data_IF_122893587742
#
_entry.id   IF_122893587742
#
_cell.length_a   1.000
_cell.length_b   1.000
_cell.length_c   1.000
_cell.angle_alpha   90.00
_cell.angle_beta   90.00
_cell.angle_gamma   90.00
#
_symmetry.space_group_name_H-M   'P 1'
#
loop_
_entity.id
_entity.type
_entity.pdbx_description
1 polymer ?
#
# COMPACT_ATOMS: atom_id res chain seq x y z
N UNK A 1 48.14 49.93 -8.86
CA UNK A 1 49.10 50.71 -8.00
C UNK A 1 47.75 51.14 -6.78
N UNK A 2 48.42 51.29 -5.73
CA UNK A 2 48.45 51.75 -4.73
C UNK A 2 46.90 52.11 -4.00
N UNK A 3 46.16 51.51 -2.79
CA UNK A 3 45.89 52.05 -1.64
C UNK A 3 46.07 53.03 -1.17
N UNK A 4 45.26 53.68 -0.56
CA UNK A 4 45.78 54.20 1.07
C UNK A 4 44.65 54.12 1.87
N UNK A 5 44.69 53.36 2.92
CA UNK A 5 44.33 53.01 4.26
C UNK A 5 43.79 54.60 4.87
N UNK A 6 42.68 54.99 5.54
CA UNK A 6 42.55 55.74 6.87
C UNK A 6 41.71 55.07 7.66
N UNK A 7 41.74 54.70 9.30
CA UNK A 7 42.21 55.47 10.31
C UNK A 7 40.85 55.92 11.05
N UNK A 8 40.67 55.10 11.88
CA UNK A 8 39.98 55.49 13.60
C UNK A 8 39.64 56.57 13.90
N UNK A 9 38.05 56.62 15.09
CA UNK A 9 37.58 56.88 16.24
C UNK A 9 36.43 56.24 16.57
N UNK A 10 36.81 55.70 17.74
CA UNK A 10 35.85 55.21 18.92
C UNK A 10 36.33 56.72 19.49
N UNK A 11 35.01 56.86 21.15
CA UNK A 11 33.98 56.04 21.80
C UNK A 11 32.96 57.07 22.03
N UNK A 12 32.05 56.20 22.48
CA UNK A 12 31.47 56.79 23.76
C UNK A 12 30.21 55.96 24.69
N UNK A 13 31.62 55.41 25.33
CA UNK A 13 30.92 54.44 26.38
C UNK A 13 29.81 54.95 27.25
N UNK A 14 28.75 54.04 27.42
CA UNK A 14 28.05 54.06 29.08
C UNK A 14 27.65 53.23 29.61
N UNK A 15 28.54 53.51 30.96
CA UNK A 15 28.00 52.24 31.79
C UNK A 15 26.72 52.26 32.59
N UNK A 16 25.92 51.49 33.34
CA UNK A 16 25.24 51.41 33.61
C UNK A 16 25.18 50.15 34.64
N UNK A 17 25.89 50.30 36.23
CA UNK A 17 26.82 49.19 36.84
C UNK A 17 25.30 48.83 38.02
N UNK A 18 25.55 47.38 38.26
CA UNK A 18 24.98 46.89 39.47
C UNK A 18 23.65 46.96 40.15
N UNK A 19 22.91 45.93 40.33
CA UNK A 19 22.99 44.79 40.92
C UNK A 19 21.88 43.72 41.23
N UNK A 20 22.62 42.42 41.14
CA UNK A 20 21.83 41.45 41.99
C UNK A 20 20.55 41.25 42.22
N UNK A 21 20.20 40.09 41.96
CA UNK A 21 19.64 38.92 42.08
C UNK A 21 20.26 37.48 41.76
N UNK A 22 20.61 36.71 42.66
CA UNK A 22 21.06 35.00 42.70
C UNK A 22 19.42 34.81 42.40
N UNK A 23 19.52 33.69 41.62
CA UNK A 23 18.75 31.89 41.61
C UNK A 23 19.06 31.40 40.50
N UNK A 24 19.61 30.02 40.65
CA UNK A 24 20.39 28.96 40.02
C UNK A 24 19.15 28.62 38.97
N UNK A 25 19.27 28.07 38.18
CA UNK A 25 18.68 27.09 36.93
C UNK A 25 19.89 26.46 35.96
N UNK A 26 20.56 25.67 37.07
CA UNK A 26 21.20 24.77 35.79
C UNK A 26 20.42 23.03 35.74
N UNK A 27 19.90 22.61 35.04
CA UNK A 27 18.83 21.67 34.93
C UNK A 27 17.26 22.06 34.13
N UNK A 28 17.63 22.31 32.76
CA UNK A 28 15.84 21.80 32.15
C UNK A 28 16.19 21.91 30.74
N UNK A 29 17.77 21.63 30.07
CA UNK A 29 17.84 21.36 28.49
C UNK A 29 17.94 19.71 28.04
N UNK A 30 17.83 18.65 28.92
CA UNK A 30 17.21 17.47 28.68
C UNK A 30 16.53 16.59 28.81
N UNK A 31 15.11 17.57 28.25
CA UNK A 31 13.95 16.66 28.37
C UNK A 31 13.42 16.72 27.60
N UNK A 32 13.44 17.62 26.60
CA UNK A 32 12.59 18.19 25.14
C UNK A 32 13.12 17.37 23.95
N UNK A 33 14.20 16.89 24.02
CA UNK A 33 14.69 15.92 23.21
C UNK A 33 14.46 14.46 22.93
N UNK A 34 13.46 14.05 24.22
CA UNK A 34 13.57 13.00 24.27
C UNK A 34 11.86 12.68 23.81
N UNK A 35 11.06 13.73 24.09
CA UNK A 35 9.87 13.96 23.91
C UNK A 35 9.28 13.85 22.35
N UNK A 36 10.25 14.36 21.18
CA UNK A 36 10.30 14.62 19.76
C UNK A 36 10.56 13.13 19.51
N UNK A 37 11.65 12.56 20.10
CA UNK A 37 11.71 11.39 19.55
C UNK A 37 10.61 9.73 19.87
N UNK A 38 9.65 10.26 20.54
CA UNK A 38 9.29 9.37 21.14
C UNK A 38 7.02 9.55 20.35
N UNK A 39 7.09 10.59 20.01
CA UNK A 39 6.04 11.01 18.58
C UNK A 39 6.09 10.43 17.39
N UNK A 40 7.54 9.83 16.72
CA UNK A 40 7.54 9.90 15.77
C UNK A 40 7.61 8.13 15.30
N UNK A 41 7.55 7.50 16.97
CA UNK A 41 7.37 5.95 17.07
C UNK A 41 6.35 5.52 16.64
N UNK A 42 5.41 5.83 16.79
CA UNK A 42 3.66 5.75 16.71
C UNK A 42 2.91 6.02 15.45
N UNK A 43 4.22 6.52 14.21
CA UNK A 43 3.40 6.09 12.78
C UNK A 43 2.82 4.67 12.44
N UNK A 44 1.94 4.50 13.22
CA UNK A 44 1.59 3.20 12.78
C UNK A 44 1.76 2.92 10.84
N UNK A 45 2.22 2.19 10.53
CA UNK A 45 2.71 2.19 9.34
C UNK A 45 0.86 1.37 9.07
N UNK A 46 -0.20 1.76 8.69
CA UNK A 46 -1.18 1.70 7.92
C UNK A 46 -0.76 0.84 6.54
N UNK A 47 -0.54 -0.26 6.98
CA UNK A 47 -0.14 -1.19 5.76
C UNK A 47 -1.63 -1.48 4.90
N UNK A 48 -1.10 -0.86 3.42
CA UNK A 48 -2.42 -0.93 2.70
C UNK A 48 -2.90 -2.38 2.07
N UNK A 49 -3.98 -2.97 3.17
CA UNK A 49 -4.36 -4.14 2.48
C UNK A 49 -5.35 -4.10 1.34
N UNK A 50 -5.09 -4.78 0.69
CA UNK A 50 -5.65 -5.61 -0.61
C UNK A 50 -6.21 -6.88 -0.20
N UNK A 51 -7.76 -6.88 -0.51
CA UNK A 51 -8.95 -8.06 -0.62
C UNK A 51 -8.73 -8.43 -2.20
N UNK A 52 -9.21 -9.75 -2.30
CA UNK A 52 -10.11 -10.65 -3.55
C UNK A 52 -10.76 -12.22 -2.85
N UNK A 53 -11.95 -11.75 -3.33
CA UNK A 53 -12.64 -13.29 -3.41
C UNK A 53 -11.87 -14.29 -4.31
N UNK A 54 -11.14 -15.63 -3.62
CA UNK A 54 -11.11 -16.45 -4.68
C UNK A 54 -11.60 -17.89 -3.79
N UNK A 55 -11.73 -19.36 -4.78
CA UNK A 55 -11.69 -20.56 -4.30
C UNK A 55 -10.34 -20.83 -2.68
N UNK A 56 -10.59 -21.75 -1.96
CA UNK A 56 -9.51 -22.29 -1.26
C UNK A 56 -8.73 -23.49 -1.86
N UNK A 57 -7.26 -23.60 -2.30
CA UNK A 57 -6.80 -24.54 -2.69
C UNK A 57 -7.33 -26.26 -1.83
N UNK A 58 -7.44 -26.84 -3.55
CA UNK A 58 -8.17 -27.97 -2.63
C UNK A 58 -6.83 -29.18 -2.58
N UNK A 59 -5.73 -28.67 -2.42
CA UNK A 59 -4.71 -29.07 -1.64
C UNK A 59 -4.04 -28.72 0.10
N UNK A 60 -4.93 -27.31 0.33
CA UNK A 60 -4.62 -26.81 1.01
C UNK A 60 -5.69 -25.68 1.50
N UNK A 61 -7.07 -26.16 2.19
CA UNK A 61 -7.98 -24.76 2.09
C UNK A 61 -7.38 -23.73 2.67
N UNK A 62 -6.20 -23.16 3.23
CA UNK A 62 -5.44 -22.47 4.23
C UNK A 62 -4.72 -21.65 3.31
N UNK A 63 -5.05 -21.76 1.92
CA UNK A 63 -4.41 -21.15 0.72
C UNK A 63 -5.38 -20.96 -0.39
N UNK A 64 -5.08 -19.69 -1.14
CA UNK A 64 -6.09 -19.08 -2.28
C UNK A 64 -5.72 -20.22 -3.30
N UNK A 65 -6.58 -20.88 -4.00
CA UNK A 65 -6.46 -21.66 -5.36
C UNK A 65 -5.64 -21.08 -6.10
N UNK A 66 -4.48 -21.31 -6.97
CA UNK A 66 -3.81 -20.62 -7.99
C UNK A 66 -4.07 -21.12 -9.32
N UNK A 67 -4.94 -20.56 -9.80
CA UNK A 67 -5.50 -20.32 -10.91
C UNK A 67 -5.69 -19.23 -11.90
N UNK A 68 -5.72 -19.35 -13.30
CA UNK A 68 -5.76 -18.30 -13.72
C UNK A 68 -6.97 -18.38 -14.65
N UNK A 69 -8.35 -18.24 -13.25
CA UNK A 69 -9.72 -18.29 -13.58
C UNK A 69 -10.27 -16.60 -12.55
N UNK A 70 -11.51 -16.09 -12.70
CA UNK A 70 -11.85 -15.12 -12.16
C UNK A 70 -11.79 -15.01 -10.64
N UNK A 71 -12.29 -16.17 -9.91
CA UNK A 71 -11.70 -16.75 -9.02
C UNK A 71 -10.62 -17.24 -8.13
N UNK A 72 -9.42 -17.53 -8.72
CA UNK A 72 -8.41 -18.06 -8.59
C UNK A 72 -7.11 -16.60 -8.38
N UNK A 73 -6.23 -17.25 -7.52
CA UNK A 73 -5.03 -16.78 -7.35
C UNK A 73 -4.20 -16.52 -9.05
N UNK A 74 -4.29 -15.46 -10.25
CA UNK A 74 -3.59 -15.44 -11.11
C UNK A 74 -4.07 -14.78 -12.19
N UNK A 75 -3.48 -14.65 -13.01
CA UNK A 75 -4.00 -13.64 -14.54
C UNK A 75 -4.52 -14.23 -15.77
N UNK A 76 -6.01 -14.25 -16.21
CA UNK A 76 -6.25 -14.48 -17.32
C UNK A 76 -6.09 -13.88 -18.44
N UNK A 77 -6.33 -14.57 -19.75
CA UNK A 77 -5.83 -14.06 -20.99
C UNK A 77 -6.81 -12.59 -20.93
N UNK A 78 -8.01 -12.73 -20.90
CA UNK A 78 -9.21 -11.73 -20.50
C UNK A 78 -8.31 -10.32 -19.61
N UNK A 79 -7.86 -10.59 -18.62
CA UNK A 79 -7.50 -10.03 -17.60
C UNK A 79 -6.10 -8.81 -18.76
N UNK A 80 -6.05 -9.08 -19.41
CA UNK A 80 -4.52 -8.26 -19.98
C UNK A 80 -4.29 -8.38 -21.49
N UNK A 81 -3.89 -6.80 -21.91
CA UNK A 81 -3.46 -7.02 -23.55
C UNK A 81 -1.99 -6.86 -23.67
N UNK A 82 -1.43 -7.81 -24.24
CA UNK A 82 -0.30 -8.19 -24.69
C UNK A 82 0.45 -7.13 -25.68
N UNK A 83 1.37 -6.71 -25.62
CA UNK A 83 2.66 -6.16 -26.52
C UNK A 83 2.91 -7.15 -27.77
N UNK A 84 2.97 -6.26 -29.23
CA UNK A 84 3.72 -7.26 -30.20
C UNK A 84 4.94 -8.26 -29.29
N UNK A 85 5.48 -8.07 -28.50
CA UNK A 85 6.35 -8.78 -27.99
C UNK A 85 6.05 -9.81 -27.25
N UNK A 86 4.80 -9.82 -26.52
CA UNK A 86 4.05 -11.24 -25.57
C UNK A 86 4.22 -10.52 -24.11
N UNK A 87 4.16 -9.19 -23.92
CA UNK A 87 4.76 -8.43 -22.57
C UNK A 87 3.64 -7.63 -22.05
N UNK A 88 3.07 -8.29 -20.76
CA UNK A 88 1.78 -7.76 -20.31
C UNK A 88 2.30 -6.41 -19.75
N UNK A 89 2.20 -4.93 -20.02
CA UNK A 89 2.85 -3.82 -19.29
C UNK A 89 1.76 -3.29 -18.19
N UNK A 90 2.43 -2.52 -17.08
CA UNK A 90 1.14 -2.12 -16.03
C UNK A 90 -0.41 -1.64 -16.33
N UNK A 91 -0.20 -0.78 -17.74
CA UNK A 91 -1.40 -0.41 -17.88
C UNK A 91 -1.66 -0.75 -19.77
N UNK A 92 -2.86 -1.31 -20.12
CA UNK A 92 -3.65 -1.70 -21.29
C UNK A 92 -2.57 -0.53 -22.45
N UNK A 93 -1.38 -1.09 -23.53
CA UNK A 93 -1.32 -0.59 -24.44
C UNK A 93 -2.40 0.23 -25.36
N UNK A 94 -3.62 0.09 -25.58
CA UNK A 94 -4.48 0.48 -26.58
C UNK A 94 -5.53 1.49 -25.48
N UNK A 95 -5.80 1.39 -24.47
CA UNK A 95 -6.38 2.20 -23.52
C UNK A 95 -6.07 3.13 -22.35
N UNK A 96 -4.46 2.95 -22.06
CA UNK A 96 -3.71 3.42 -20.84
C UNK A 96 -4.70 2.93 -19.65
N UNK A 97 -5.65 2.18 -19.55
CA UNK A 97 -6.76 1.28 -18.37
C UNK A 97 -5.40 0.42 -17.78
N UNK A 98 -5.08 0.74 -16.29
CA UNK A 98 -4.64 -0.39 -15.49
C UNK A 98 -4.91 -1.74 -15.98
N UNK A 99 -4.37 -3.02 -15.58
CA UNK A 99 -4.75 -4.08 -16.15
C UNK A 99 -4.22 -5.59 -15.37
N UNK A 100 -4.68 -6.66 -14.70
CA UNK A 100 -4.14 -7.33 -14.19
C UNK A 100 -5.14 -8.01 -12.99
N UNK A 101 -4.74 -8.71 -12.28
CA UNK A 101 -5.66 -9.23 -11.29
C UNK A 101 -6.22 -8.57 -10.16
N UNK A 102 -7.73 -8.67 -10.33
CA UNK A 102 -8.26 -7.53 -9.80
C UNK A 102 -8.50 -7.90 -8.48
N UNK A 103 -8.55 -6.80 -7.41
CA UNK A 103 -8.36 -6.78 -6.16
C UNK A 103 -9.42 -5.56 -5.66
N UNK A 104 -9.79 -5.39 -4.49
CA UNK A 104 -10.12 -4.11 -4.20
C UNK A 104 -9.24 -3.39 -2.67
N UNK A 105 -9.23 -2.18 -2.56
CA UNK A 105 -8.64 -1.64 -1.69
C UNK A 105 -9.53 -1.21 -0.34
N UNK A 106 -8.94 -1.41 0.66
CA UNK A 106 -10.13 -0.30 1.92
C UNK A 106 -11.06 -1.56 2.41
N UNK A 107 -11.29 -2.10 1.41
CA UNK A 107 -12.75 -3.00 2.32
C UNK A 107 -13.35 -4.00 1.58
N UNK A 108 -13.38 -5.09 2.16
CA UNK A 108 -13.51 -6.24 1.23
C UNK A 108 -15.15 -6.43 1.04
N UNK A 109 -15.57 -5.56 1.83
CA UNK A 109 -17.73 -5.13 0.94
C UNK A 109 -17.28 -5.06 0.25
N UNK A 110 -16.69 -4.30 -0.43
CA UNK A 110 -16.65 -3.65 -1.98
C UNK A 110 -16.42 -4.74 -3.23
N UNK A 111 -15.51 -5.95 -2.75
CA UNK A 111 -16.23 -6.90 -3.35
C UNK A 111 -17.41 -7.49 -3.88
N UNK A 112 -17.37 -7.55 -5.94
CA UNK A 112 -18.34 -8.11 -6.31
C UNK A 112 -19.13 -9.11 -5.39
N UNK A 113 -20.73 -9.36 -5.38
CA UNK A 113 -21.44 -9.86 -4.87
C UNK A 113 -20.78 -11.48 -4.93
N UNK A 114 -20.82 -11.55 -6.27
CA UNK A 114 -20.50 -12.73 -6.61
C UNK A 114 -18.87 -13.31 -6.60
N UNK A 115 -18.36 -12.89 -5.97
CA UNK A 115 -16.71 -13.32 -5.19
C UNK A 115 -17.26 -13.38 -4.14
N UNK A 116 -18.02 -12.77 -2.88
CA UNK A 116 -17.92 -12.85 -1.54
C UNK A 116 -18.90 -14.28 -1.16
N UNK A 117 -18.08 -14.50 -0.12
CA UNK A 117 -19.18 -16.22 0.08
C UNK A 117 -20.37 -15.61 0.76
N UNK A 118 -21.63 -16.83 0.68
CA UNK A 118 -22.71 -16.54 0.87
C UNK A 118 -22.87 -16.63 2.20
N UNK A 119 -23.55 -16.08 2.99
CA UNK A 119 -23.89 -16.04 4.21
C UNK A 119 -22.87 -14.92 5.35
N UNK A 120 -23.10 -15.30 6.48
CA UNK A 120 -22.25 -15.13 7.74
C UNK A 120 -21.67 -13.70 7.38
N UNK A 121 -22.37 -12.51 7.36
CA UNK A 121 -22.98 -10.89 6.48
C UNK A 121 -21.60 -10.65 5.30
N UNK A 122 -21.12 -11.75 4.71
CA UNK A 122 -20.62 -11.33 3.54
C UNK A 122 -21.36 -10.89 2.55
N UNK A 123 -22.58 -11.50 2.27
CA UNK A 123 -24.12 -10.94 1.90
C UNK A 123 -23.59 -11.00 0.13
N UNK A 124 -22.86 -12.27 0.18
CA UNK A 124 -22.45 -12.68 -1.09
C UNK A 124 -23.37 -13.70 -1.65
N UNK A 125 -23.14 -13.42 -3.40
CA UNK A 125 -23.91 -14.34 -4.15
C UNK A 125 -23.02 -15.80 -4.22
N UNK A 126 -21.55 -15.52 -4.14
CA UNK A 126 -20.40 -16.41 -4.41
C UNK A 126 -20.78 -18.12 -3.93
N UNK A 127 -20.11 -19.32 -4.27
CA UNK A 127 -20.79 -20.37 -3.58
C UNK A 127 -20.24 -20.87 -2.45
N UNK A 128 -20.76 -21.69 -1.78
CA UNK A 128 -20.04 -22.22 -0.60
C UNK A 128 -18.76 -22.53 -0.19
N UNK A 129 -18.12 -22.37 -1.67
CA UNK A 129 -16.28 -22.40 -1.74
C UNK A 129 -15.20 -21.69 -2.12
N UNK A 130 -16.21 -20.11 -1.60
CA UNK A 130 -15.23 -19.22 -1.96
C UNK A 130 -14.88 -18.71 -0.47
N UNK A 131 -13.67 -17.92 -0.33
CA UNK A 131 -13.37 -17.34 0.78
C UNK A 131 -13.01 -15.61 0.30
N UNK A 132 -13.23 -14.15 1.53
CA UNK A 132 -12.48 -13.74 1.11
C UNK A 132 -11.08 -13.57 1.18
N UNK A 133 -10.06 -13.06 0.53
CA UNK A 133 -8.57 -13.11 1.01
C UNK A 133 -8.04 -11.85 1.43
N UNK A 134 -6.93 -11.45 2.55
CA UNK A 134 -6.74 -10.66 2.85
C UNK A 134 -4.56 -10.61 2.36
N UNK A 135 -4.71 -9.76 1.92
CA UNK A 135 -2.73 -9.39 2.02
C UNK A 135 -2.44 -8.05 2.01
N UNK A 136 -1.46 -7.87 2.92
CA UNK A 136 -0.43 -6.87 2.78
C UNK A 136 -0.12 -6.29 1.27
N UNK A 137 0.06 -5.45 1.04
CA UNK A 137 0.43 -5.14 -0.41
C UNK A 137 1.97 -5.09 -0.43
N UNK A 138 2.50 -4.22 0.98
CA UNK A 138 4.21 -4.88 0.67
C UNK A 138 4.76 -6.03 0.92
N UNK A 139 3.99 -7.07 0.95
CA UNK A 139 4.21 -8.75 0.31
C UNK A 139 4.27 -8.78 -1.11
N UNK A 140 3.83 -8.12 -1.70
CA UNK A 140 4.05 -7.81 -3.33
C UNK A 140 5.61 -8.31 -3.32
N UNK A 141 5.83 -8.80 -4.49
CA UNK A 141 7.02 -8.85 -4.86
C UNK A 141 7.85 -7.68 -5.56
N UNK A 142 8.72 -6.98 -5.70
CA UNK A 142 9.05 -5.47 -6.60
C UNK A 142 8.66 -5.70 -8.07
N UNK A 143 8.38 -7.11 -8.82
CA UNK A 143 7.96 -7.15 -10.41
C UNK A 143 6.57 -6.65 -10.53
N UNK A 144 5.94 -7.12 -9.21
CA UNK A 144 4.69 -6.76 -8.83
C UNK A 144 4.21 -5.36 -8.35
N UNK A 145 2.42 -4.20 -8.57
CA UNK A 145 2.16 -3.24 -8.15
C UNK A 145 0.63 -3.01 -7.68
N UNK A 146 0.48 -2.52 -6.63
CA UNK A 146 -1.21 -2.52 -6.86
C UNK A 146 -1.08 -1.19 -7.93
N UNK A 147 -2.43 -1.11 -8.78
CA UNK A 147 -2.83 0.11 -9.14
C UNK A 147 -4.25 0.36 -8.90
N UNK A 148 -4.52 1.42 -8.73
CA UNK A 148 -5.63 2.19 -8.62
C UNK A 148 -6.74 2.08 -9.66
N UNK A 149 -7.39 1.38 -10.01
CA UNK A 149 -8.57 1.04 -11.37
C UNK A 149 -10.17 1.11 -11.16
N UNK A 150 -10.50 2.65 -10.59
CA UNK A 150 -11.74 2.45 -10.21
C UNK A 150 -12.78 2.23 -11.46
N UNK A 151 -13.70 1.13 -11.37
CA UNK A 151 -15.06 1.57 -12.18
C UNK A 151 -15.92 2.41 -11.36
N UNK A 152 -17.03 2.06 -12.39
CA UNK A 152 -18.08 3.16 -11.96
C UNK A 152 -18.73 1.63 -10.96
N UNK A 153 -19.13 2.76 -9.88
CA UNK A 153 -19.64 1.90 -8.49
C UNK A 153 -19.12 1.21 -7.66
N UNK A 154 -17.35 1.38 -7.51
CA UNK A 154 -16.46 0.49 -7.16
C UNK A 154 -14.90 1.80 -6.79
N UNK A 155 -15.57 2.14 -6.22
CA UNK A 155 -13.89 3.25 -6.53
C UNK A 155 -12.86 2.97 -5.91
N UNK A 156 -13.06 1.97 -4.72
CA UNK A 156 -11.63 1.20 -4.54
C UNK A 156 -11.28 -0.19 -5.35
N UNK A 157 -11.81 0.16 -6.32
CA UNK A 157 -11.62 -1.43 -7.33
C UNK A 157 -9.52 -0.99 -7.73
N UNK A 158 -8.78 -1.74 -7.88
CA UNK A 158 -7.36 -1.89 -8.10
C UNK A 158 -7.16 -3.18 -9.07
N UNK A 159 -6.14 -2.87 -9.30
CA UNK A 159 -5.35 -4.50 -10.04
C UNK A 159 -3.72 -5.08 -9.50
N UNK A 160 -3.99 -5.94 -9.18
CA UNK A 160 -2.23 -6.27 -8.96
C UNK A 160 -1.77 -6.44 -10.58
N UNK A 161 -1.06 -5.55 -10.71
CA UNK A 161 -0.31 -4.84 -12.50
C UNK A 161 0.84 -5.58 -12.11
N UNK A 162 2.17 -5.68 -13.13
CA UNK A 162 3.11 -5.67 -13.39
C UNK A 162 3.54 -4.36 -13.09
N UNK A 163 5.17 -4.50 -12.47
CA UNK A 163 5.49 -3.08 -12.63
C UNK A 163 6.67 -2.85 -13.09
N UNK A 164 6.84 -1.24 -13.41
CA UNK A 164 8.40 -1.31 -14.39
C UNK A 164 8.10 -1.65 -16.10
N UNK A 165 8.67 -2.26 -16.22
CA UNK A 165 8.67 -2.31 -17.97
C UNK A 165 7.87 -3.23 -18.42
N UNK A 166 6.86 -4.38 -17.32
CA UNK A 166 6.16 -5.13 -17.72
C UNK A 166 7.51 -6.61 -17.60
N UNK A 167 5.96 -7.69 -17.74
CA UNK A 167 6.79 -8.88 -17.61
C UNK A 167 5.68 -9.92 -18.61
N UNK A 168 6.40 -10.81 -19.55
CA UNK A 168 6.36 -12.25 -20.21
C UNK A 168 4.79 -12.44 -19.67
N UNK A 169 3.30 -12.55 -20.50
CA UNK A 169 2.56 -13.43 -19.60
C UNK A 169 2.40 -14.89 -18.21
N UNK A 170 3.47 -15.37 -18.97
CA UNK A 170 3.94 -17.14 -18.33
C UNK A 170 4.62 -16.15 -16.98
N UNK A 171 5.55 -15.05 -16.65
CA UNK A 171 6.35 -14.68 -16.12
C UNK A 171 5.43 -14.07 -14.59
N UNK A 172 4.48 -12.95 -15.07
CA UNK A 172 3.40 -12.42 -14.60
C UNK A 172 2.74 -13.29 -13.93
N UNK A 173 1.87 -14.44 -14.36
CA UNK A 173 1.24 -15.81 -13.83
C UNK A 173 2.24 -16.23 -12.43
N UNK A 174 3.20 -16.50 -13.11
CA UNK A 174 4.05 -17.07 -11.87
C UNK A 174 4.66 -16.04 -10.71
N UNK A 175 4.37 -14.99 -11.39
CA UNK A 175 4.76 -13.97 -10.08
C UNK A 175 3.88 -13.30 -9.43
N UNK A 176 2.32 -13.33 -9.77
CA UNK A 176 1.00 -13.46 -8.60
C UNK A 176 0.82 -14.85 -8.21
N UNK A 177 1.19 -15.59 -8.83
CA UNK A 177 1.36 -17.28 -7.80
C UNK A 177 1.88 -17.25 -6.59
N UNK A 178 3.47 -16.57 -6.72
CA UNK A 178 4.05 -16.56 -5.62
C UNK A 178 3.95 -16.00 -4.48
N UNK A 179 2.94 -15.19 -4.60
CA UNK A 179 2.12 -14.91 -3.39
C UNK A 179 1.13 -15.55 -2.59
N UNK A 180 0.62 -16.67 -3.39
CA UNK A 180 -0.02 -17.44 -2.41
C UNK A 180 0.08 -17.59 -1.01
N UNK A 181 1.57 -17.92 -0.34
CA UNK A 181 1.47 -17.58 1.65
C UNK A 181 1.31 -16.37 1.75
N UNK A 182 1.54 -15.62 1.21
CA UNK A 182 0.96 -14.10 2.01
C UNK A 182 0.13 -13.94 1.72
N UNK A 183 -1.17 -14.40 1.33
CA UNK A 183 -2.52 -14.59 1.70
C UNK A 183 -2.58 -14.95 2.88
N UNK A 184 -4.02 -14.21 3.24
CA UNK A 184 -4.54 -14.65 4.77
C UNK A 184 -5.95 -14.28 4.69
N UNK A 185 -6.81 -16.16 5.26
CA UNK A 185 -8.37 -15.30 5.00
C UNK A 185 -9.13 -14.43 5.96
N UNK A 186 -9.78 -13.35 5.39
CA UNK A 186 -10.58 -12.77 6.15
C UNK A 186 -11.71 -13.13 7.04
N UNK A 187 -11.60 -12.64 7.88
CA UNK A 187 -12.80 -12.48 8.87
C UNK A 187 -14.10 -12.27 8.39
N UNK A 188 -15.18 -12.88 9.01
CA UNK A 188 -16.81 -12.37 7.78
C UNK A 188 -17.35 -10.95 8.84
N UNK A 189 -17.21 -9.93 7.78
CA UNK A 189 -17.44 -8.82 8.90
C UNK A 189 -18.33 -8.35 9.63
N UNK A 190 -18.15 -7.58 11.36
CA UNK A 190 -19.12 -7.64 12.05
C UNK A 190 -20.75 -7.14 11.75
N UNK A 191 -20.86 -6.40 10.47
CA UNK A 191 -21.95 -6.15 9.79
C UNK A 191 -22.17 -6.29 8.94
N UNK A 192 -22.97 -6.81 7.93
CA UNK A 192 -23.60 -7.44 6.72
C UNK A 192 -22.99 -6.39 5.80
N UNK A 193 -22.51 -6.97 5.01
CA UNK A 193 -22.04 -5.98 3.42
C UNK A 193 -23.10 -6.04 2.66
N UNK A 194 -23.27 -4.93 2.32
CA UNK A 194 -24.19 -4.06 1.21
C UNK A 194 -24.68 -5.19 0.16
#
# INVERSE_FOLDING_TARGET
MNKPSCLITSPAIRLISISRLRRAALGSTMTTALATLLAALLATTVHAQIYRGMRPDPANANQPQVANTALGLGVRDADVVLTPAGIALPNNPDTGTPQGTSVVTANPCELPAFTRPAGNNWNGTGNANLNVWVMDQNNLPGTLQVQAAPVAGSPNHAVISTAGVGLTLPNFRAAVASTQAQWAIEPPPANACP
#
